data_IF_049809618038
#
_entry.id   IF_049809618038
#
_cell.length_a   1.000
_cell.length_b   1.000
_cell.length_c   1.000
_cell.angle_alpha   90.00
_cell.angle_beta   90.00
_cell.angle_gamma   90.00
#
_symmetry.space_group_name_H-M   'P 1'
#
loop_
_entity.id
_entity.type
_entity.pdbx_description
1 polymer ?
#
# COMPACT_ATOMS: atom_id res chain seq x y z
N UNK A 1 -32.16 -3.32 72.79
CA UNK A 1 -30.41 -2.50 72.92
C UNK A 1 -30.09 -2.14 71.81
N UNK A 2 -30.53 -0.97 71.08
CA UNK A 2 -29.79 -0.26 70.19
C UNK A 2 -28.54 0.30 70.13
N UNK A 3 -27.19 0.16 69.81
CA UNK A 3 -26.16 0.81 69.88
C UNK A 3 -26.64 2.09 68.83
N UNK A 4 -26.88 2.80 68.50
CA UNK A 4 -26.80 3.98 67.75
C UNK A 4 -25.28 4.38 66.89
N UNK A 5 -25.58 4.01 65.99
CA UNK A 5 -24.44 4.23 64.71
C UNK A 5 -24.33 5.77 64.31
N UNK A 6 -23.79 6.87 65.45
CA UNK A 6 -23.59 8.19 65.22
C UNK A 6 -22.27 8.72 65.00
N UNK A 7 -22.33 8.19 64.07
CA UNK A 7 -21.15 8.14 62.69
C UNK A 7 -21.28 9.60 61.84
N UNK A 8 -22.24 10.71 62.84
CA UNK A 8 -22.59 11.62 61.83
C UNK A 8 -21.00 12.81 61.76
N UNK A 9 -21.10 13.17 60.50
CA UNK A 9 -19.74 13.87 59.96
C UNK A 9 -19.10 15.23 61.17
N UNK A 10 -18.10 14.32 61.73
CA UNK A 10 -17.46 15.85 62.46
C UNK A 10 -16.90 16.55 60.94
N UNK A 11 -17.50 17.85 61.46
CA UNK A 11 -17.53 19.13 60.30
C UNK A 11 -15.72 19.15 60.85
N UNK A 12 -14.68 19.36 60.22
CA UNK A 12 -13.41 19.64 59.90
C UNK A 12 -13.59 21.15 60.73
N UNK A 13 -13.67 21.75 61.76
CA UNK A 13 -13.13 22.95 61.97
C UNK A 13 -12.04 23.51 61.97
N UNK A 14 -11.88 24.26 60.77
CA UNK A 14 -10.71 24.89 60.74
C UNK A 14 -10.34 25.80 61.69
N UNK A 15 -8.75 25.63 62.22
CA UNK A 15 -8.38 26.32 63.39
C UNK A 15 -8.28 28.11 62.75
N UNK A 16 -9.04 28.79 63.43
CA UNK A 16 -9.33 30.21 63.17
C UNK A 16 -7.57 30.68 62.26
N UNK A 17 -6.69 30.23 62.93
CA UNK A 17 -5.49 30.18 62.74
C UNK A 17 -5.02 30.11 61.06
N UNK A 18 -5.28 29.07 60.52
CA UNK A 18 -5.14 28.00 59.47
C UNK A 18 -6.17 29.31 58.41
N UNK A 19 -7.57 29.62 58.51
CA UNK A 19 -7.99 31.28 57.87
C UNK A 19 -7.07 31.89 57.87
N UNK A 20 -7.11 32.78 59.05
CA UNK A 20 -6.38 34.08 59.09
C UNK A 20 -5.06 34.16 57.84
N UNK A 21 -4.17 33.01 58.33
CA UNK A 21 -3.06 32.36 57.61
C UNK A 21 -3.61 32.74 55.92
N UNK A 22 -4.63 32.55 55.66
CA UNK A 22 -4.85 32.40 54.35
C UNK A 22 -5.59 32.77 53.12
N UNK A 23 -5.98 34.13 54.37
CA UNK A 23 -6.68 35.51 53.71
C UNK A 23 -5.38 36.34 53.32
N UNK A 24 -4.43 36.38 54.66
CA UNK A 24 -2.77 37.36 54.45
C UNK A 24 -2.07 36.84 53.41
N UNK A 25 -2.22 35.38 52.97
CA UNK A 25 -1.51 34.21 51.91
C UNK A 25 -2.00 34.61 50.38
N UNK A 26 -3.91 35.34 50.30
CA UNK A 26 -4.40 35.53 49.50
C UNK A 26 -4.03 37.00 48.98
N UNK A 27 -3.46 38.08 49.84
CA UNK A 27 -3.25 39.30 49.75
C UNK A 27 -2.20 39.53 48.78
N UNK A 28 -1.78 40.13 47.40
CA UNK A 28 -0.70 40.26 46.25
C UNK A 28 0.66 40.65 47.18
N UNK A 29 1.72 40.02 46.87
CA UNK A 29 2.79 40.67 47.68
C UNK A 29 3.97 39.45 48.24
N UNK A 30 4.86 39.02 48.04
CA UNK A 30 5.80 37.41 48.10
C UNK A 30 6.62 38.11 49.35
N UNK A 31 6.35 38.94 50.47
CA UNK A 31 6.98 38.76 52.06
C UNK A 31 5.58 39.09 52.81
N UNK A 32 6.05 38.41 53.79
CA UNK A 32 4.86 38.92 55.22
C UNK A 32 4.69 39.86 55.69
N UNK A 33 5.76 40.56 55.54
CA UNK A 33 6.15 42.11 55.91
C UNK A 33 4.94 43.34 55.34
N UNK A 34 5.18 42.88 53.70
CA UNK A 34 4.15 43.46 52.83
C UNK A 34 2.60 43.02 53.41
N UNK A 35 2.51 41.47 53.36
CA UNK A 35 1.03 41.29 53.71
C UNK A 35 0.38 41.59 54.51
N UNK A 36 1.23 41.51 56.05
CA UNK A 36 0.76 42.11 57.07
C UNK A 36 0.91 44.09 56.83
N UNK A 37 1.90 44.80 56.62
CA UNK A 37 1.93 46.02 56.25
C UNK A 37 0.35 45.99 55.43
N UNK A 38 0.31 45.49 54.30
CA UNK A 38 -0.85 45.67 53.67
C UNK A 38 -2.59 45.71 54.27
N UNK A 39 -2.59 44.75 55.56
CA UNK A 39 -3.60 44.76 56.87
C UNK A 39 -3.52 45.81 57.80
N UNK A 40 -2.59 45.87 58.02
CA UNK A 40 -1.89 46.95 58.94
C UNK A 40 -2.26 48.75 58.87
N UNK A 41 -1.66 48.95 57.48
CA UNK A 41 -2.50 50.20 56.63
C UNK A 41 -3.42 50.22 56.82
N UNK A 42 -4.32 49.08 55.80
CA UNK A 42 -5.94 48.98 55.73
C UNK A 42 -6.90 49.68 57.23
N UNK A 43 -6.26 48.82 57.95
CA UNK A 43 -7.25 48.66 59.28
C UNK A 43 -6.61 50.26 60.04
N UNK A 44 -4.72 51.11 59.56
CA UNK A 44 -4.85 52.24 60.69
C UNK A 44 -5.98 53.35 59.73
N UNK A 45 -5.80 53.25 58.07
CA UNK A 45 -6.51 53.96 57.33
C UNK A 45 -8.18 53.93 57.78
N UNK A 46 -8.85 53.08 57.91
CA UNK A 46 -9.88 52.44 58.55
C UNK A 46 -10.11 53.62 59.64
N UNK A 47 -9.18 53.09 60.65
CA UNK A 47 -9.54 53.52 62.07
C UNK A 47 -9.26 54.76 62.22
N UNK A 48 -8.18 55.56 61.03
CA UNK A 48 -8.35 57.36 60.69
C UNK A 48 -9.99 57.59 59.85
N UNK A 49 -10.08 56.99 59.14
CA UNK A 49 -11.17 57.72 58.20
C UNK A 49 -12.60 57.78 59.41
N UNK A 50 -12.35 56.85 60.20
CA UNK A 50 -13.00 56.77 61.41
C UNK A 50 -13.51 58.17 62.33
N UNK A 51 -12.35 57.85 62.61
CA UNK A 51 -11.59 58.81 64.10
C UNK A 51 -11.61 60.08 63.40
N UNK A 52 -11.61 60.53 62.40
CA UNK A 52 -12.03 61.85 61.72
C UNK A 52 -13.38 62.35 60.82
N UNK A 53 -14.20 61.77 60.95
CA UNK A 53 -15.11 61.40 60.61
C UNK A 53 -15.55 62.08 58.77
N UNK A 54 -14.11 61.43 58.34
CA UNK A 54 -14.38 61.76 56.86
C UNK A 54 -15.59 61.18 56.04
N UNK A 55 -15.64 60.57 56.33
CA UNK A 55 -17.26 59.26 55.81
C UNK A 55 -18.46 59.65 57.03
N UNK A 56 -18.89 60.16 56.46
CA UNK A 56 -20.55 60.44 57.23
C UNK A 56 -21.44 59.65 56.88
N UNK A 57 -21.94 58.65 57.53
CA UNK A 57 -22.93 57.55 57.10
C UNK A 57 -24.49 58.48 56.98
N UNK A 58 -24.23 58.69 55.53
CA UNK A 58 -25.67 59.76 54.67
C UNK A 58 -26.13 58.19 54.20
N UNK A 59 -27.52 58.48 53.34
CA UNK A 59 -28.34 57.36 53.02
C UNK A 59 -27.78 57.17 51.63
N UNK A 60 -26.81 58.02 51.02
CA UNK A 60 -25.64 57.50 49.83
C UNK A 60 -25.26 56.10 50.53
N UNK A 61 -25.05 55.60 51.56
CA UNK A 61 -24.24 54.55 51.79
C UNK A 61 -25.07 53.54 51.90
N UNK A 62 -26.55 53.65 51.92
CA UNK A 62 -27.52 52.60 52.13
C UNK A 62 -27.73 52.26 50.67
N UNK A 63 -27.61 53.58 49.77
CA UNK A 63 -27.67 52.70 47.90
C UNK A 63 -26.87 52.23 47.36
N UNK A 64 -25.16 52.93 48.26
CA UNK A 64 -24.01 52.08 47.91
C UNK A 64 -23.65 50.65 48.19
N UNK A 65 -25.17 50.68 49.63
CA UNK A 65 -24.24 49.22 49.80
C UNK A 65 -25.78 48.46 49.01
N UNK A 66 -26.84 48.81 48.35
CA UNK A 66 -27.90 48.09 47.59
C UNK A 66 -26.82 47.99 46.12
N UNK A 67 -25.91 48.74 45.83
CA UNK A 67 -25.71 48.88 44.73
C UNK A 67 -24.94 47.21 44.85
N UNK A 68 -23.77 47.11 45.91
CA UNK A 68 -22.33 46.62 45.99
C UNK A 68 -22.93 45.06 46.18
N UNK A 69 -24.32 44.88 46.78
CA UNK A 69 -25.09 43.71 46.95
C UNK A 69 -25.68 43.63 45.59
N UNK A 70 -26.34 44.08 44.95
CA UNK A 70 -26.85 43.76 43.55
C UNK A 70 -25.65 43.74 42.44
N UNK A 71 -24.71 43.90 42.83
CA UNK A 71 -23.38 44.40 41.44
C UNK A 71 -22.63 42.81 41.96
N UNK A 72 -22.33 41.99 43.14
CA UNK A 72 -21.55 41.25 43.29
C UNK A 72 -23.02 39.90 43.00
N UNK A 73 -24.24 39.93 43.00
CA UNK A 73 -25.21 38.93 42.73
C UNK A 73 -25.01 38.81 41.11
N UNK A 74 -24.70 39.80 40.38
CA UNK A 74 -24.95 39.99 38.78
C UNK A 74 -23.54 38.80 38.49
N UNK A 75 -22.48 39.65 39.12
CA UNK A 75 -21.13 39.08 38.87
C UNK A 75 -21.31 37.77 38.99
N UNK A 76 -21.47 37.25 40.32
CA UNK A 76 -21.59 35.77 40.58
C UNK A 76 -22.44 35.04 39.40
N UNK A 77 -23.37 35.55 39.03
CA UNK A 77 -24.55 34.29 38.29
C UNK A 77 -24.44 35.09 36.81
N UNK A 78 -23.21 35.83 36.16
CA UNK A 78 -22.93 36.42 34.83
C UNK A 78 -21.29 35.96 34.85
N UNK A 79 -20.71 35.49 35.52
CA UNK A 79 -18.99 35.02 35.34
C UNK A 79 -18.99 33.71 34.68
N UNK A 80 -20.21 33.12 35.25
CA UNK A 80 -19.77 31.11 34.33
C UNK A 80 -20.40 31.60 32.72
N UNK A 81 -21.43 31.71 32.74
CA UNK A 81 -21.96 31.85 31.39
C UNK A 81 -20.76 33.15 30.33
N UNK A 82 -20.45 34.12 31.12
CA UNK A 82 -19.23 34.80 30.43
C UNK A 82 -18.35 33.84 29.89
N UNK A 83 -17.28 33.14 31.04
CA UNK A 83 -16.31 32.22 30.84
C UNK A 83 -16.98 31.03 29.86
N UNK A 84 -17.65 30.59 29.74
CA UNK A 84 -18.18 29.57 28.70
C UNK A 84 -18.14 29.79 27.32
N UNK A 85 -18.87 31.39 27.21
CA UNK A 85 -19.23 32.33 26.16
C UNK A 85 -17.76 32.40 25.16
N UNK A 86 -16.76 32.97 26.04
CA UNK A 86 -15.34 33.61 25.63
C UNK A 86 -14.88 32.14 25.50
N UNK A 87 -14.86 30.99 25.95
CA UNK A 87 -13.92 29.80 25.41
C UNK A 87 -14.46 28.79 24.65
N UNK A 88 -15.75 29.08 24.23
CA UNK A 88 -16.64 28.68 22.80
C UNK A 88 -15.95 29.56 21.76
N UNK A 89 -15.71 30.72 21.64
CA UNK A 89 -15.14 31.91 21.23
C UNK A 89 -13.61 31.49 20.47
N UNK A 90 -12.89 31.24 21.71
CA UNK A 90 -11.51 30.81 21.82
C UNK A 90 -11.50 29.13 21.04
N UNK A 91 -12.14 28.47 21.13
CA UNK A 91 -12.52 27.50 20.76
C UNK A 91 -12.83 27.05 18.75
N UNK A 92 -13.92 28.15 18.98
CA UNK A 92 -14.40 28.12 17.31
C UNK A 92 -13.11 28.80 16.47
N UNK A 93 -12.51 29.70 16.91
CA UNK A 93 -11.06 30.54 16.18
C UNK A 93 -9.95 29.62 16.26
N UNK A 94 -9.52 28.71 17.38
CA UNK A 94 -8.22 27.82 17.03
C UNK A 94 -9.34 26.77 16.29
N UNK A 95 -10.33 26.00 16.55
CA UNK A 95 -11.17 25.13 15.38
C UNK A 95 -10.96 25.85 13.63
N UNK A 96 -11.00 26.44 13.59
CA UNK A 96 -10.64 27.35 11.99
C UNK A 96 -9.43 27.26 11.41
N UNK A 97 -8.41 27.68 12.81
CA UNK A 97 -7.33 27.77 12.09
C UNK A 97 -6.33 26.68 12.32
N UNK A 98 -6.82 25.90 12.79
CA UNK A 98 -6.39 24.13 13.24
C UNK A 98 -6.99 23.57 11.31
N UNK A 99 -8.23 23.73 10.64
CA UNK A 99 -9.16 23.52 9.91
C UNK A 99 -7.99 24.19 8.46
N UNK A 100 -7.98 25.36 8.77
CA UNK A 100 -7.07 25.96 7.42
C UNK A 100 -5.93 25.53 7.47
N UNK A 101 -5.15 25.34 8.44
CA UNK A 101 -3.91 24.45 8.29
C UNK A 101 -3.74 23.10 7.46
N UNK A 102 -4.23 22.28 8.05
CA UNK A 102 -4.57 21.18 7.63
C UNK A 102 -5.35 20.90 6.40
N UNK A 103 -5.98 21.93 6.07
CA UNK A 103 -6.76 22.48 4.28
C UNK A 103 -5.46 22.67 3.20
N UNK A 104 -4.68 23.22 3.91
CA UNK A 104 -3.59 24.06 3.17
C UNK A 104 -2.42 22.78 2.99
N UNK A 105 -2.16 22.31 4.20
CA UNK A 105 -1.47 21.16 3.75
C UNK A 105 -1.89 20.54 2.89
N UNK A 106 -2.79 19.54 2.82
CA UNK A 106 -3.75 19.05 1.61
C UNK A 106 -3.76 19.62 0.43
N UNK A 107 -4.18 20.65 0.28
CA UNK A 107 -4.09 21.62 -0.75
C UNK A 107 -2.68 21.57 -1.54
N UNK A 108 -1.86 21.79 -0.84
CA UNK A 108 -0.35 21.60 -1.00
C UNK A 108 0.70 20.28 -1.62
N UNK A 109 -0.13 19.30 -0.14
CA UNK A 109 0.12 17.80 -0.99
C UNK A 109 -0.30 17.32 -2.00
N UNK A 110 -1.82 17.90 -2.41
CA UNK A 110 -2.57 17.22 -3.49
C UNK A 110 -1.56 18.02 -4.67
N UNK A 111 -1.29 19.47 -4.90
CA UNK A 111 -0.41 19.84 -5.61
C UNK A 111 1.15 19.29 -6.19
N UNK A 112 1.58 18.89 -5.11
CA UNK A 112 2.83 18.11 -5.19
C UNK A 112 2.57 16.78 -6.04
N UNK A 113 1.59 16.06 -6.02
CA UNK A 113 1.18 14.73 -6.62
C UNK A 113 0.89 14.79 -7.47
N UNK A 114 0.26 15.93 -7.94
CA UNK A 114 -0.21 16.38 -8.90
C UNK A 114 1.13 16.84 -10.36
N UNK A 115 1.67 17.68 -10.12
CA UNK A 115 3.44 18.15 -10.41
C UNK A 115 4.52 16.66 -10.54
N UNK A 116 4.33 15.92 -9.26
CA UNK A 116 5.22 14.79 -9.31
C UNK A 116 4.45 13.74 -10.47
N UNK A 117 3.35 13.36 -10.88
CA UNK A 117 2.72 12.92 -12.11
C UNK A 117 3.30 13.67 -13.26
N UNK A 118 3.47 14.71 -13.44
CA UNK A 118 3.48 16.11 -14.76
C UNK A 118 5.37 15.58 -15.16
N UNK A 119 6.00 14.96 -13.84
CA UNK A 119 7.35 15.04 -14.26
C UNK A 119 7.39 13.96 -14.86
N UNK A 120 7.08 12.72 -15.07
CA UNK A 120 7.28 11.26 -15.71
C UNK A 120 6.82 11.40 -16.57
N UNK A 121 5.84 11.92 -17.12
CA UNK A 121 5.40 11.93 -18.38
C UNK A 121 6.25 12.37 -19.72
N UNK A 122 7.68 13.16 -19.43
CA UNK A 122 8.50 13.36 -20.28
C UNK A 122 9.39 12.02 -20.28
N UNK A 123 9.16 10.81 -19.28
CA UNK A 123 10.12 9.71 -19.37
C UNK A 123 9.35 8.58 -20.42
N UNK A 124 8.29 8.24 -19.67
CA UNK A 124 7.02 7.95 -20.41
C UNK A 124 7.36 7.98 -21.97
N UNK A 125 6.94 9.31 -22.27
CA UNK A 125 6.73 9.55 -23.57
C UNK A 125 7.79 9.10 -24.83
N UNK A 126 9.29 9.34 -23.88
CA UNK A 126 10.53 8.18 -24.57
C UNK A 126 9.99 7.51 -24.46
N UNK A 127 9.95 6.81 -23.32
CA UNK A 127 9.52 5.24 -23.72
C UNK A 127 9.00 4.42 -24.42
N UNK A 128 8.19 5.32 -24.46
CA UNK A 128 6.92 4.90 -25.66
C UNK A 128 7.47 5.06 -26.79
N UNK A 129 8.25 5.88 -27.47
CA UNK A 129 9.02 5.92 -28.94
C UNK A 129 10.09 4.67 -28.52
N UNK A 130 10.82 4.65 -27.94
CA UNK A 130 11.66 4.06 -27.93
C UNK A 130 11.28 2.68 -27.68
N UNK A 131 9.98 2.29 -27.28
CA UNK A 131 9.52 1.02 -27.57
C UNK A 131 8.81 0.73 -28.67
N UNK A 132 8.42 1.81 -29.32
CA UNK A 132 7.71 1.55 -30.79
C UNK A 132 9.04 1.05 -32.09
N UNK A 133 10.27 1.86 -31.76
CA UNK A 133 11.16 1.69 -32.56
C UNK A 133 11.73 0.64 -32.07
N UNK A 134 11.72 -0.26 -31.54
CA UNK A 134 12.41 -1.76 -31.04
C UNK A 134 11.51 -2.87 -31.32
N UNK A 135 9.84 -2.50 -31.03
CA UNK A 135 8.88 -3.28 -31.92
C UNK A 135 9.08 -3.35 -33.31
N UNK A 136 9.64 -2.06 -33.69
CA UNK A 136 9.67 -2.25 -35.63
C UNK A 136 10.71 -2.89 -36.46
N UNK A 137 11.93 -2.71 -34.85
CA UNK A 137 13.09 -4.03 -36.03
C UNK A 137 13.01 -5.09 -34.99
N UNK A 138 12.38 -5.47 -34.21
CA UNK A 138 12.15 -6.92 -33.93
C UNK A 138 11.05 -7.76 -34.81
N UNK A 139 9.59 -6.91 -35.27
CA UNK A 139 9.35 -7.38 -36.34
C UNK A 139 10.10 -7.34 -37.71
N UNK A 140 10.76 -6.65 -38.23
CA UNK A 140 11.08 -6.80 -39.05
C UNK A 140 12.76 -8.26 -39.11
N UNK A 141 13.21 -8.32 -38.28
CA UNK A 141 14.10 -9.00 -37.99
C UNK A 141 13.46 -10.68 -37.49
N UNK A 142 12.53 -10.84 -36.73
CA UNK A 142 11.15 -12.05 -37.25
C UNK A 142 10.48 -12.45 -38.38
N UNK A 143 10.57 -11.27 -39.47
CA UNK A 143 9.76 -11.46 -40.73
C UNK A 143 10.67 -12.08 -41.48
N UNK A 144 12.33 -11.40 -41.40
CA UNK A 144 13.36 -11.99 -42.06
C UNK A 144 13.95 -13.25 -41.91
N UNK A 145 13.78 -13.84 -40.29
CA UNK A 145 13.79 -15.10 -40.03
C UNK A 145 12.94 -16.24 -40.58
N UNK A 146 11.85 -15.66 -40.33
CA UNK A 146 10.66 -16.76 -40.69
C UNK A 146 10.22 -16.52 -42.27
N UNK A 147 10.97 -15.89 -43.09
CA UNK A 147 11.53 -15.77 -44.77
C UNK A 147 12.02 -17.27 -45.01
N UNK A 148 13.56 -16.88 -43.89
CA UNK A 148 14.46 -17.65 -44.18
C UNK A 148 13.90 -19.20 -43.93
N UNK A 149 13.61 -19.62 -42.61
CA UNK A 149 12.74 -20.85 -42.39
C UNK A 149 12.40 -21.29 -43.08
N UNK A 150 11.02 -20.65 -43.90
CA UNK A 150 10.07 -20.72 -44.83
C UNK A 150 10.41 -21.07 -45.95
N UNK A 151 11.58 -20.53 -46.66
CA UNK A 151 12.61 -20.52 -47.79
C UNK A 151 13.01 -22.25 -47.79
N UNK A 152 13.70 -22.38 -46.05
CA UNK A 152 14.45 -23.71 -45.92
C UNK A 152 13.12 -24.97 -46.16
N UNK A 153 12.22 -24.49 -45.45
CA UNK A 153 11.06 -25.44 -45.14
C UNK A 153 10.65 -25.63 -46.59
N UNK A 154 10.89 -25.31 -47.59
CA UNK A 154 9.58 -25.61 -49.25
C UNK A 154 11.10 -26.24 -49.28
N UNK A 155 12.32 -25.76 -49.74
CA UNK A 155 13.68 -26.63 -50.13
C UNK A 155 13.81 -27.71 -49.69
N UNK A 156 13.83 -27.82 -48.64
CA UNK A 156 13.14 -29.26 -47.63
C UNK A 156 12.64 -30.46 -48.19
N UNK A 157 11.22 -29.33 -48.36
CA UNK A 157 9.64 -30.48 -48.20
C UNK A 157 10.28 -30.75 -50.17
N UNK A 158 10.77 -30.02 -51.04
CA UNK A 158 11.19 -30.66 -52.17
C UNK A 158 12.12 -31.67 -52.45
N UNK A 159 13.15 -31.36 -51.49
CA UNK A 159 14.34 -32.54 -51.43
C UNK A 159 13.59 -33.82 -51.14
N UNK A 160 12.63 -33.93 -49.79
CA UNK A 160 12.25 -35.05 -49.84
C UNK A 160 11.36 -35.97 -50.49
N UNK A 161 10.39 -34.75 -51.33
CA UNK A 161 9.98 -35.10 -52.33
C UNK A 161 10.80 -36.26 -53.61
N UNK A 162 11.73 -35.97 -53.83
CA UNK A 162 12.40 -36.03 -54.75
C UNK A 162 13.48 -37.23 -54.11
N UNK A 163 13.66 -37.38 -52.97
CA UNK A 163 14.35 -38.58 -52.71
C UNK A 163 13.21 -40.03 -52.53
N UNK A 164 11.91 -39.81 -51.97
CA UNK A 164 10.56 -40.33 -52.05
C UNK A 164 10.89 -41.16 -53.47
N UNK A 165 10.75 -40.20 -54.42
CA UNK A 165 10.49 -40.48 -55.89
C UNK A 165 11.52 -41.23 -56.08
N UNK A 166 12.74 -41.20 -55.78
CA UNK A 166 14.00 -42.17 -56.01
C UNK A 166 13.71 -43.49 -55.09
N UNK A 167 13.44 -43.41 -54.44
CA UNK A 167 13.18 -44.17 -53.61
C UNK A 167 11.66 -45.21 -54.05
N UNK A 168 10.59 -44.98 -54.46
CA UNK A 168 10.01 -45.53 -55.02
C UNK A 168 10.19 -45.74 -56.50
N UNK A 169 10.98 -45.12 -57.62
CA UNK A 169 11.40 -45.94 -58.52
C UNK A 169 12.62 -46.89 -58.53
N UNK A 170 13.48 -46.87 -57.40
CA UNK A 170 14.34 -47.88 -57.11
C UNK A 170 13.55 -48.73 -56.36
N UNK A 171 12.57 -48.78 -55.60
CA UNK A 171 11.77 -50.17 -55.48
C UNK A 171 11.15 -50.61 -56.40
N UNK A 172 10.54 -49.91 -57.44
CA UNK A 172 9.81 -50.58 -58.68
C UNK A 172 10.91 -51.28 -59.71
N UNK A 173 12.29 -50.72 -59.80
CA UNK A 173 12.90 -51.52 -60.90
C UNK A 173 13.45 -52.47 -60.25
N UNK A 174 13.68 -52.28 -58.91
CA UNK A 174 14.04 -53.62 -57.76
C UNK A 174 12.72 -54.97 -58.09
N UNK A 175 11.53 -54.37 -57.95
CA UNK A 175 10.30 -55.25 -58.30
C UNK A 175 10.56 -55.90 -59.82
N UNK A 176 10.48 -54.98 -60.85
CA UNK A 176 10.51 -55.27 -61.82
C UNK A 176 11.77 -56.60 -62.49
N UNK A 177 12.97 -56.27 -61.55
CA UNK A 177 13.94 -57.00 -62.27
C UNK A 177 14.03 -58.14 -61.58
N UNK A 178 13.48 -58.32 -60.18
CA UNK A 178 12.82 -59.79 -59.84
C UNK A 178 11.94 -60.49 -60.46
N UNK A 179 10.71 -59.76 -60.87
CA UNK A 179 10.06 -60.53 -61.34
C UNK A 179 10.63 -61.15 -62.60
N UNK A 180 10.94 -60.42 -63.34
CA UNK A 180 11.61 -60.83 -64.72
C UNK A 180 12.70 -61.68 -64.38
N UNK A 181 13.53 -62.24 -63.58
CA UNK A 181 14.47 -63.31 -63.05
C UNK A 181 13.80 -63.90 -62.58
N UNK A 182 12.23 -64.16 -62.04
CA UNK A 182 11.81 -64.87 -61.32
C UNK A 182 11.24 -66.31 -62.40
N UNK A 183 10.32 -64.89 -63.61
CA UNK A 183 10.02 -65.47 -64.70
C UNK A 183 11.10 -66.15 -66.17
N UNK A 184 12.12 -65.32 -66.28
CA UNK A 184 13.20 -66.17 -66.64
C UNK A 184 13.24 -67.49 -66.30
N UNK A 185 13.96 -66.96 -64.45
CA UNK A 185 14.22 -68.92 -64.06
C UNK A 185 13.44 -69.98 -64.49
N UNK A 186 11.87 -69.41 -64.13
CA UNK A 186 10.85 -70.36 -64.87
C UNK A 186 10.80 -70.91 -66.05
N UNK A 187 10.94 -70.13 -67.10
CA UNK A 187 10.52 -70.54 -68.46
C UNK A 187 12.16 -71.15 -68.66
N UNK A 188 13.43 -70.88 -68.17
CA UNK A 188 14.84 -71.82 -68.16
C UNK A 188 14.80 -73.36 -67.58
N UNK A 189 13.73 -73.27 -66.44
CA UNK A 189 13.47 -74.40 -65.82
C UNK A 189 12.45 -75.20 -66.63
N UNK A 190 11.72 -74.87 -67.65
CA UNK A 190 10.70 -75.89 -68.44
C UNK A 190 11.56 -76.33 -69.46
N UNK A 191 13.14 -75.98 -69.90
CA UNK A 191 13.46 -76.50 -71.13
C UNK A 191 14.58 -77.73 -70.53
N UNK A 192 14.06 -78.67 -71.23
CA UNK A 192 14.29 -80.48 -70.91
C UNK A 192 15.86 -80.61 -71.35
N UNK A 193 16.52 -79.39 -71.34
CA UNK A 193 18.21 -79.33 -71.57
C UNK A 193 18.26 -78.92 -70.27
N UNK A 194 18.07 -78.13 -69.79
CA UNK A 194 18.65 -77.84 -68.07
C UNK A 194 17.86 -78.53 -67.27
N UNK A 195 16.66 -79.31 -67.35
CA UNK A 195 16.35 -79.92 -66.36
C UNK A 195 17.26 -81.31 -66.09
N UNK A 196 17.62 -81.94 -67.35
CA UNK A 196 18.68 -82.71 -67.23
C UNK A 196 19.83 -82.57 -66.58
N UNK A 197 20.60 -81.39 -67.00
CA UNK A 197 22.00 -80.76 -66.45
C UNK A 197 21.75 -80.87 -64.98
N UNK A 198 20.56 -80.03 -64.24
CA UNK A 198 20.73 -80.13 -62.77
C UNK A 198 20.02 -81.77 -62.16
N UNK A 199 19.25 -82.31 -63.08
CA UNK A 199 19.09 -83.82 -62.67
C UNK A 199 20.29 -84.44 -62.25
N UNK A 200 21.42 -84.34 -63.04
CA UNK A 200 22.62 -85.03 -63.23
C UNK A 200 23.45 -84.29 -62.25
N UNK A 201 23.46 -82.82 -62.24
CA UNK A 201 24.48 -82.50 -60.66
C UNK A 201 23.84 -82.71 -59.55
N UNK A 202 22.53 -82.96 -59.35
CA UNK A 202 21.86 -83.02 -58.20
C UNK A 202 21.82 -84.40 -57.83
N UNK A 203 22.33 -85.91 -58.78
CA UNK A 203 22.34 -87.32 -58.65
C UNK A 203 23.98 -86.47 -57.88
N UNK A 204 25.02 -86.00 -59.03
CA UNK A 204 26.20 -86.35 -58.40
C UNK A 204 26.55 -85.54 -57.28
N UNK A 205 25.27 -84.78 -56.46
CA UNK A 205 25.84 -84.40 -55.26
C UNK A 205 25.29 -85.27 -54.05
N UNK A 206 24.41 -85.44 -54.77
CA UNK A 206 24.02 -86.77 -53.48
C UNK A 206 24.56 -88.13 -53.50
N UNK A 207 24.88 -88.35 -54.51
CA UNK A 207 26.20 -89.52 -55.06
C UNK A 207 27.41 -89.13 -53.74
N UNK A 208 27.76 -87.69 -53.92
CA UNK A 208 28.95 -87.61 -52.86
C UNK A 208 28.44 -87.42 -51.25
N UNK A 209 27.30 -86.59 -50.88
CA UNK A 209 26.63 -87.12 -49.73
C UNK A 209 26.32 -88.47 -49.10
N UNK A 210 25.88 -89.42 -50.00
CA UNK A 210 25.99 -90.70 -49.75
C UNK A 210 26.81 -91.30 -49.66
N UNK A 211 27.83 -90.91 -50.49
CA UNK A 211 29.64 -91.49 -49.99
C UNK A 211 30.02 -90.95 -48.63
N UNK A 212 29.53 -89.83 -48.28
CA UNK A 212 30.66 -89.16 -47.17
C UNK A 212 29.82 -89.59 -45.83
N UNK A 213 29.08 -90.75 -46.37
CA UNK A 213 28.07 -91.01 -44.76
C UNK A 213 28.31 -92.80 -45.04
N UNK A 214 29.34 -93.37 -45.36
CA UNK A 214 29.65 -94.64 -45.29
C UNK A 214 31.39 -94.58 -44.32
#
# INVERSE_FOLDING_TARGET
WISLNSAAAREKKVTPESKAQSIIDALPGNSLVTKTGYVTALAGAAAYFISKEIYVFNEETLVLLAFLVTFGGIVKNAREPFNEWADSHINKIRSVLEKARADHKTAVSGRIDQVGQMKDVVEVTKALYALSKDTAKLEAEAFELKQQTALTAEAKSVLDSWVRHEASVREREQAKLAAFLIEKIKSDLQDPKLQSQILEESIGQVERIAGSKA
#
